data_IF_438855894084
#
_entry.id   IF_438855894084
#
_cell.length_a   1.000
_cell.length_b   1.000
_cell.length_c   1.000
_cell.angle_alpha   90.00
_cell.angle_beta   90.00
_cell.angle_gamma   90.00
#
_symmetry.space_group_name_H-M   'P 1'
#
loop_
_entity.id
_entity.type
_entity.pdbx_description
1 polymer ?
#
# COMPACT_ATOMS: atom_id res chain seq x y z
N UNK A 1 -17.14 1.42 -27.07
CA UNK A 1 -16.21 1.02 -27.08
C UNK A 1 -15.16 1.99 -27.66
N UNK A 2 -14.13 1.64 -28.13
CA UNK A 2 -13.07 2.02 -28.66
C UNK A 2 -12.72 1.54 -30.04
N UNK A 3 -12.64 2.29 -31.09
CA UNK A 3 -13.17 1.83 -32.72
C UNK A 3 -11.31 0.69 -33.04
N UNK A 4 -10.14 0.90 -32.15
CA UNK A 4 -9.17 0.42 -31.70
C UNK A 4 -8.96 0.34 -30.29
N UNK A 5 -8.02 -0.98 -30.33
CA UNK A 5 -6.74 -0.92 -28.83
C UNK A 5 -6.38 0.46 -29.00
N UNK A 6 -5.81 1.08 -27.73
CA UNK A 6 -4.90 2.32 -27.74
C UNK A 6 -3.59 1.58 -27.53
N UNK A 7 -2.70 2.45 -27.82
CA UNK A 7 -1.23 1.66 -27.71
C UNK A 7 -0.30 2.21 -26.42
N UNK A 8 -0.09 1.33 -25.88
CA UNK A 8 0.55 1.59 -24.74
C UNK A 8 1.69 2.17 -25.05
N UNK A 9 2.07 3.36 -24.28
CA UNK A 9 3.74 4.14 -23.91
C UNK A 9 3.75 5.28 -22.74
N UNK A 10 4.87 5.70 -22.91
CA UNK A 10 5.11 6.49 -21.35
C UNK A 10 3.94 7.57 -21.26
N UNK A 11 3.20 8.54 -22.30
CA UNK A 11 2.23 9.32 -21.98
C UNK A 11 0.89 8.46 -21.89
N UNK A 12 0.55 7.28 -22.09
CA UNK A 12 -0.55 6.79 -22.05
C UNK A 12 -0.16 5.34 -21.63
N UNK A 13 -0.68 4.84 -19.97
CA UNK A 13 -0.73 3.41 -19.43
C UNK A 13 -2.21 3.48 -18.43
N UNK A 14 -2.26 2.37 -18.54
CA UNK A 14 -3.88 2.08 -17.96
C UNK A 14 -3.50 1.99 -16.26
N UNK A 15 -4.38 3.19 -15.36
CA UNK A 15 -4.53 2.95 -14.06
C UNK A 15 -5.06 1.79 -13.39
N UNK A 16 -4.68 1.52 -12.16
CA UNK A 16 -5.18 0.00 -11.55
C UNK A 16 -6.56 0.55 -10.74
N UNK A 17 -7.60 -0.75 -10.74
CA UNK A 17 -8.39 -0.46 -10.12
C UNK A 17 -8.57 -0.95 -8.52
N UNK A 18 -8.63 -0.12 -7.43
CA UNK A 18 -9.01 -0.64 -6.06
C UNK A 18 -10.53 -1.31 -6.00
N UNK A 19 -9.47 -2.80 -6.00
CA UNK A 19 -10.84 -3.60 -5.73
C UNK A 19 -11.38 -3.74 -4.12
N UNK A 20 -10.81 -3.53 -2.96
CA UNK A 20 -11.22 -3.07 -1.65
C UNK A 20 -12.47 -2.32 -1.47
N UNK A 21 -13.18 -2.56 -0.21
CA UNK A 21 -14.39 -1.79 0.03
C UNK A 21 -13.31 -0.61 0.37
N UNK A 22 -12.80 -0.83 1.28
CA UNK A 22 -12.20 0.35 2.79
C UNK A 22 -11.45 0.54 1.45
N UNK A 23 -11.23 2.00 1.81
CA UNK A 23 -9.85 3.11 1.91
C UNK A 23 -9.22 3.87 2.94
N UNK A 24 -8.47 2.64 3.20
CA UNK A 24 -7.87 3.82 4.68
C UNK A 24 -6.50 4.79 3.95
N UNK A 25 -7.03 5.54 3.04
CA UNK A 25 -6.00 6.44 2.25
C UNK A 25 -5.95 7.56 3.29
N UNK A 26 -4.80 8.49 3.88
CA UNK A 26 -5.71 9.39 4.20
C UNK A 26 -5.14 10.57 3.35
N UNK A 27 -4.76 10.60 2.09
CA UNK A 27 -5.12 11.82 1.27
C UNK A 27 -5.37 10.95 -0.18
N UNK A 28 -6.36 11.21 -1.27
CA UNK A 28 -6.28 10.78 -2.32
C UNK A 28 -5.88 12.18 -3.34
N UNK A 29 -6.04 11.83 -4.83
CA UNK A 29 -5.53 12.60 -5.84
C UNK A 29 -6.85 12.81 -6.95
N UNK A 30 -7.55 13.58 -7.23
CA UNK A 30 -8.42 13.94 -8.36
C UNK A 30 -7.77 14.14 -9.37
N UNK A 31 -7.83 14.30 -9.99
CA UNK A 31 -7.21 14.87 -11.47
C UNK A 31 -8.10 14.94 -12.24
N UNK A 32 -8.17 16.24 -13.22
CA UNK A 32 -8.67 16.58 -14.70
C UNK A 32 -8.68 17.84 -15.08
N UNK A 33 -9.44 18.22 -15.93
CA UNK A 33 -9.40 19.30 -16.01
C UNK A 33 -10.77 20.24 -16.62
N UNK A 34 -11.45 20.17 -15.49
CA UNK A 34 -12.21 20.99 -14.97
C UNK A 34 -12.08 22.56 -14.50
N UNK A 35 -13.04 23.57 -14.59
CA UNK A 35 -12.92 24.84 -13.62
C UNK A 35 -11.99 24.66 -12.68
N UNK A 36 -11.27 26.17 -12.66
CA UNK A 36 -10.05 25.90 -11.35
C UNK A 36 -10.99 26.83 -10.62
N UNK A 37 -12.32 26.98 -10.47
CA UNK A 37 -13.13 27.50 -9.43
C UNK A 37 -14.63 27.51 -10.22
N UNK A 38 -15.28 27.83 -9.44
CA UNK A 38 -17.31 27.82 -9.67
C UNK A 38 -17.20 28.89 -10.88
N UNK A 39 -17.65 28.28 -11.89
CA UNK A 39 -18.32 29.15 -13.25
C UNK A 39 -17.15 29.68 -13.86
N UNK A 40 -15.59 29.34 -13.36
CA UNK A 40 -14.64 29.52 -14.34
C UNK A 40 -13.98 29.31 -15.50
N UNK A 41 -13.09 29.51 -16.28
CA UNK A 41 -12.82 28.96 -17.55
C UNK A 41 -11.73 27.88 -17.33
N UNK A 42 -12.17 26.39 -17.80
CA UNK A 42 -11.91 25.68 -18.17
C UNK A 42 -10.10 25.71 -18.48
N UNK A 43 -9.10 24.61 -18.16
CA UNK A 43 -8.14 24.82 -18.12
C UNK A 43 -7.40 24.26 -19.24
N UNK A 44 -6.65 24.60 -20.00
CA UNK A 44 -5.83 23.35 -21.16
C UNK A 44 -5.14 22.54 -20.56
N UNK A 45 -4.67 22.60 -19.22
CA UNK A 45 -3.35 22.00 -18.53
C UNK A 45 -4.00 21.22 -17.37
N UNK A 46 -3.88 20.17 -17.21
CA UNK A 46 -4.21 18.93 -16.61
C UNK A 46 -4.25 19.16 -14.88
N UNK A 47 -4.94 19.42 -14.28
CA UNK A 47 -4.61 19.93 -12.54
C UNK A 47 -4.83 18.70 -11.70
N UNK A 48 -4.13 19.00 -10.64
CA UNK A 48 -4.77 17.61 -9.50
C UNK A 48 -5.01 18.41 -8.39
N UNK A 49 -5.70 17.60 -7.10
CA UNK A 49 -6.12 18.27 -6.09
C UNK A 49 -5.97 16.88 -4.93
N UNK A 50 -5.45 17.15 -3.89
CA UNK A 50 -5.22 16.04 -2.76
C UNK A 50 -6.54 16.46 -2.13
N UNK A 51 -7.54 15.48 -1.38
CA UNK A 51 -8.67 15.12 -0.67
C UNK A 51 -8.44 14.20 0.06
N UNK A 52 -8.91 14.66 1.22
CA UNK A 52 -9.53 13.61 2.59
C UNK A 52 -11.10 12.49 2.05
N UNK A 53 -10.47 11.54 2.27
CA UNK A 53 -11.39 10.52 2.07
C UNK A 53 -12.45 10.77 3.60
N UNK A 54 -13.35 10.80 3.17
CA UNK A 54 -14.81 10.82 4.62
C UNK A 54 -15.84 9.40 4.29
N UNK A 55 -16.48 9.48 5.54
CA UNK A 55 -17.24 8.45 5.73
C UNK A 55 -18.78 9.01 5.24
N UNK A 56 -19.65 7.92 4.66
CA UNK A 56 -20.80 8.09 3.98
C UNK A 56 -22.02 8.99 5.02
N UNK A 57 -21.59 8.44 6.49
CA UNK A 57 -22.28 8.95 7.30
C UNK A 57 -22.33 10.49 7.43
N UNK A 58 -21.10 11.23 7.31
CA UNK A 58 -20.28 12.48 7.78
C UNK A 58 -20.87 13.10 6.34
N UNK A 59 -20.80 12.56 5.55
CA UNK A 59 -21.43 12.90 4.11
C UNK A 59 -22.59 13.45 3.68
N UNK A 60 -23.47 12.30 4.28
CA UNK A 60 -24.67 12.01 4.14
C UNK A 60 -25.56 13.61 5.11
N UNK A 61 -24.50 13.97 5.87
CA UNK A 61 -25.09 15.34 6.81
C UNK A 61 -25.27 16.83 6.21
N UNK A 62 -24.23 16.61 5.00
CA UNK A 62 -23.94 17.54 4.15
C UNK A 62 -25.03 17.29 2.68
N UNK A 63 -24.86 16.21 2.60
CA UNK A 63 -26.13 15.97 1.52
C UNK A 63 -27.54 15.51 1.98
N UNK A 64 -28.11 16.73 2.17
CA UNK A 64 -29.71 16.48 2.69
C UNK A 64 -30.02 15.79 1.49
N UNK A 65 -31.70 15.48 1.54
CA UNK A 65 -32.66 14.93 0.69
C UNK A 65 -33.37 15.94 -0.64
N UNK A 66 -32.96 17.21 -0.10
CA UNK A 66 -32.90 18.32 -1.19
C UNK A 66 -32.62 18.34 -2.80
N UNK A 67 -31.26 16.91 -2.68
CA UNK A 67 -30.71 17.08 -4.05
C UNK A 67 -31.85 16.19 -4.92
N UNK A 68 -32.03 16.58 -5.66
CA UNK A 68 -33.33 15.55 -6.86
C UNK A 68 -32.47 14.32 -7.39
N UNK A 69 -31.00 14.63 -7.42
CA UNK A 69 -30.13 13.29 -8.26
C UNK A 69 -30.08 12.34 -6.66
N UNK A 70 -30.02 12.65 -5.95
CA UNK A 70 -29.84 11.66 -4.28
C UNK A 70 -31.18 11.30 -3.35
N UNK A 71 -32.01 10.62 -4.59
CA UNK A 71 -33.43 10.54 -4.09
C UNK A 71 -33.46 9.29 -2.60
N UNK A 72 -32.21 8.79 -2.64
CA UNK A 72 -32.56 7.81 -1.61
C UNK A 72 -31.01 8.24 -0.16
N UNK A 73 -30.62 9.51 -0.61
CA UNK A 73 -28.96 10.44 0.31
C UNK A 73 -27.89 9.67 -0.35
N UNK A 74 -26.73 9.45 0.30
CA UNK A 74 -25.97 8.60 -0.06
C UNK A 74 -25.72 7.26 0.41
N UNK A 75 -25.28 6.27 -0.55
CA UNK A 75 -25.59 4.79 -0.63
C UNK A 75 -24.06 4.90 -0.34
N UNK A 76 -24.17 3.63 -0.19
CA UNK A 76 -22.45 2.77 0.26
C UNK A 76 -21.67 2.53 -1.39
N UNK A 77 -22.33 2.35 -2.69
CA UNK A 77 -21.87 2.37 -3.64
C UNK A 77 -21.23 4.08 -4.12
N UNK A 78 -21.14 4.47 -3.27
CA UNK A 78 -20.49 5.87 -2.96
C UNK A 78 -19.64 6.34 -2.39
N UNK A 79 -18.45 7.30 -2.74
CA UNK A 79 -17.68 7.74 -1.87
C UNK A 79 -17.36 8.96 -1.72
N UNK A 80 -17.22 9.83 -0.71
CA UNK A 80 -16.85 11.20 -0.37
C UNK A 80 -15.33 11.37 0.07
N UNK A 81 -15.18 12.70 -0.62
CA UNK A 81 -13.72 13.31 -0.15
C UNK A 81 -13.99 15.01 0.07
N UNK A 82 -13.31 15.50 0.34
CA UNK A 82 -13.31 16.77 0.65
C UNK A 82 -11.90 17.38 1.01
N UNK A 83 -11.59 18.70 0.96
CA UNK A 83 -10.51 19.08 1.70
C UNK A 83 -11.03 20.77 1.87
N UNK A 84 -10.72 20.95 2.89
CA UNK A 84 -10.65 22.32 3.37
C UNK A 84 -10.68 23.76 2.47
N UNK A 85 -10.08 23.70 0.96
CA UNK A 85 -10.01 25.11 0.17
C UNK A 85 -10.39 24.56 -1.10
N UNK A 86 -9.86 23.47 -1.26
CA UNK A 86 -9.80 22.96 -3.14
C UNK A 86 -10.96 21.61 -3.15
N UNK A 87 -11.50 21.69 -4.16
CA UNK A 87 -12.63 20.56 -4.41
C UNK A 87 -12.30 19.85 -6.07
N UNK A 88 -13.06 19.30 -6.57
CA UNK A 88 -13.63 18.76 -7.49
C UNK A 88 -14.33 19.81 -8.28
N UNK A 89 -14.41 20.05 -9.84
CA UNK A 89 -15.12 20.83 -10.21
C UNK A 89 -16.16 20.90 -11.92
N UNK A 90 -16.52 21.65 -12.39
CA UNK A 90 -17.62 21.01 -13.86
C UNK A 90 -16.53 20.99 -14.41
N UNK A 91 -16.45 19.77 -14.94
CA UNK A 91 -15.63 19.34 -15.55
C UNK A 91 -14.89 18.17 -15.78
N UNK A 92 -14.55 17.83 -14.28
CA UNK A 92 -13.78 17.00 -13.45
C UNK A 92 -14.95 15.62 -14.00
N UNK A 93 -16.27 15.48 -14.17
CA UNK A 93 -17.18 14.37 -13.81
C UNK A 93 -16.22 13.20 -14.59
N UNK A 94 -16.13 11.79 -14.44
CA UNK A 94 -15.82 10.70 -14.94
C UNK A 94 -14.18 10.74 -14.95
N UNK A 95 -13.26 12.00 -13.95
CA UNK A 95 -11.99 12.25 -13.83
C UNK A 95 -11.89 10.56 -12.17
N UNK A 96 -10.47 10.29 -12.71
CA UNK A 96 -10.07 9.10 -11.54
C UNK A 96 -10.27 10.23 -10.24
N UNK A 97 -10.44 9.33 -9.14
CA UNK A 97 -10.00 9.69 -7.48
C UNK A 97 -9.15 8.40 -7.73
N UNK A 98 -7.59 8.84 -6.91
CA UNK A 98 -6.99 7.56 -6.62
C UNK A 98 -5.55 7.62 -5.75
N UNK A 99 -5.61 6.75 -5.18
CA UNK A 99 -4.44 6.38 -4.51
C UNK A 99 -3.07 6.03 -5.16
N UNK A 100 -2.02 6.72 -4.75
CA UNK A 100 -0.72 6.34 -4.99
C UNK A 100 0.00 5.67 -4.70
N UNK A 101 0.70 4.35 -5.05
CA UNK A 101 0.76 3.06 -4.11
C UNK A 101 2.27 3.01 -4.33
N UNK A 102 3.35 2.48 -3.61
CA UNK A 102 4.59 2.40 -4.16
C UNK A 102 4.99 0.68 -4.03
N UNK A 103 5.34 0.63 -5.12
CA UNK A 103 5.88 -1.33 -5.34
C UNK A 103 6.34 -1.43 -6.41
N UNK A 104 8.01 -1.91 -6.25
CA UNK A 104 8.92 -2.16 -6.88
C UNK A 104 9.60 -0.68 -7.56
N UNK A 105 9.87 0.02 -6.50
CA UNK A 105 10.28 0.95 -6.48
C UNK A 105 9.56 2.23 -7.61
N UNK A 106 8.29 2.04 -8.02
CA UNK A 106 7.40 2.26 -8.64
C UNK A 106 6.38 2.87 -8.21
N UNK A 107 5.45 3.97 -8.87
CA UNK A 107 4.28 4.88 -7.96
C UNK A 107 3.52 4.22 -9.22
N UNK A 108 2.60 3.58 -8.50
CA UNK A 108 1.15 3.00 -9.07
C UNK A 108 0.27 3.53 -8.92
N UNK A 109 -0.89 4.34 -9.61
CA UNK A 109 -2.20 4.71 -9.35
C UNK A 109 -3.44 4.05 -9.09
N UNK A 110 -3.81 3.72 -8.06
CA UNK A 110 -5.55 2.85 -7.75
C UNK A 110 -6.30 3.80 -7.63
N UNK A 111 -7.20 3.73 -8.66
CA UNK A 111 -8.38 4.38 -8.91
C UNK A 111 -9.50 3.50 -7.66
N UNK A 112 -9.71 4.78 -7.09
CA UNK A 112 -10.67 4.44 -5.44
C UNK A 112 -12.12 4.67 -6.15
N UNK A 113 -12.18 6.03 -6.54
CA UNK A 113 -13.43 6.70 -6.53
C UNK A 113 -13.41 7.10 -8.76
N UNK A 114 -14.64 7.47 -9.46
CA UNK A 114 -14.85 8.05 -9.97
C UNK A 114 -15.32 9.74 -9.88
N UNK A 115 -15.13 10.47 -10.03
CA UNK A 115 -16.23 11.97 -9.79
C UNK A 115 -16.87 11.47 -10.80
N UNK A 116 -18.09 11.95 -9.97
CA UNK A 116 -19.75 12.05 -9.92
C UNK A 116 -20.22 13.20 -9.92
N UNK A 117 -20.64 13.62 -8.64
CA UNK A 117 -20.97 15.53 -8.76
C UNK A 117 -20.64 16.04 -7.31
N UNK A 118 -20.47 17.33 -7.26
CA UNK A 118 -19.89 18.09 -6.36
C UNK A 118 -21.29 19.44 -6.23
N UNK A 119 -21.64 19.87 -4.60
CA UNK A 119 -22.25 20.92 -4.97
C UNK A 119 -22.06 21.96 -5.31
N UNK A 120 -21.18 22.96 -5.08
CA UNK A 120 -20.06 23.58 -5.32
C UNK A 120 -18.51 24.06 -5.33
N UNK A 121 -18.01 24.05 -6.24
CA UNK A 121 -16.83 24.26 -6.17
C UNK A 121 -16.19 24.99 -5.46
N UNK A 122 -14.71 24.82 -5.05
CA UNK A 122 -13.99 25.40 -3.77
C UNK A 122 -15.21 25.71 -2.46
N UNK A 123 -15.85 25.32 -2.32
CA UNK A 123 -16.77 25.03 -0.49
C UNK A 123 -15.69 23.79 0.40
N UNK A 124 -16.28 24.11 1.54
CA UNK A 124 -15.68 22.95 2.41
C UNK A 124 -17.07 21.80 2.08
N UNK A 125 -17.67 21.62 1.50
CA UNK A 125 -18.93 20.79 0.77
C UNK A 125 -18.34 19.19 0.38
N UNK A 126 -18.16 18.43 0.98
CA UNK A 126 -17.61 16.57 -0.26
C UNK A 126 -18.14 16.79 -1.30
N UNK A 127 -17.40 16.35 -2.05
CA UNK A 127 -17.71 15.85 -3.94
C UNK A 127 -18.21 14.29 -3.10
N UNK A 128 -19.03 13.91 -4.31
CA UNK A 128 -19.03 12.58 -4.04
C UNK A 128 -18.81 11.62 -5.57
N UNK A 129 -18.55 10.37 -4.89
CA UNK A 129 -17.96 9.62 -6.25
C UNK A 129 -18.34 8.40 -6.30
N UNK A 130 -18.14 7.83 -7.48
CA UNK A 130 -19.21 6.28 -7.58
C UNK A 130 -17.48 5.56 -7.30
N UNK A 131 -17.80 4.62 -6.06
CA UNK A 131 -17.02 3.97 -5.61
C UNK A 131 -16.72 2.67 -6.52
N UNK A 132 -15.79 2.43 -6.90
CA UNK A 132 -15.12 1.41 -8.07
C UNK A 132 -15.36 -0.03 -7.51
N UNK A 133 -15.03 -0.69 -6.11
CA UNK A 133 -15.08 -1.57 -5.32
C UNK A 133 -16.35 -2.37 -5.79
N UNK A 134 -17.38 -1.26 -5.91
CA UNK A 134 -18.73 -1.77 -5.72
C UNK A 134 -19.05 -2.33 -6.97
N UNK A 135 -18.27 -1.94 -7.88
CA UNK A 135 -18.88 -2.09 -9.30
C UNK A 135 -17.62 -3.40 -10.13
N UNK A 136 -16.84 -3.71 -9.43
CA UNK A 136 -15.94 -4.36 -10.03
C UNK A 136 -16.72 -5.99 -10.92
N UNK A 137 -17.39 -6.75 -9.92
CA UNK A 137 -18.02 -7.58 -10.39
C UNK A 137 -18.70 -7.69 -11.89
N UNK A 138 -19.17 -6.02 -12.09
CA UNK A 138 -19.69 -5.85 -13.51
C UNK A 138 -18.70 -5.44 -13.97
N UNK A 139 -17.94 -4.45 -14.08
CA UNK A 139 -16.63 -4.47 -15.10
C UNK A 139 -16.21 -5.91 -15.58
N UNK A 140 -15.53 -6.65 -14.75
CA UNK A 140 -15.00 -7.69 -14.80
C UNK A 140 -15.91 -8.93 -15.92
N UNK A 141 -17.65 -8.72 -15.57
CA UNK A 141 -18.33 -9.51 -16.34
C UNK A 141 -18.82 -8.61 -17.57
N UNK A 142 -18.36 -7.19 -18.02
CA UNK A 142 -18.85 -6.64 -19.30
C UNK A 142 -17.17 -6.74 -19.99
N UNK A 143 -16.27 -7.01 -19.24
CA UNK A 143 -15.07 -6.55 -19.83
C UNK A 143 -14.37 -8.37 -20.38
N UNK A 144 -14.46 -9.42 -19.49
CA UNK A 144 -14.15 -10.26 -19.38
C UNK A 144 -12.88 -11.01 -19.24
N UNK A 145 -12.17 -9.62 -18.52
CA UNK A 145 -11.29 -9.56 -17.69
C UNK A 145 -11.16 -9.45 -16.19
N UNK A 146 -10.08 -10.02 -15.55
CA UNK A 146 -10.01 -9.95 -13.92
C UNK A 146 -9.28 -8.45 -13.51
N UNK A 147 -9.32 -7.71 -12.61
CA UNK A 147 -8.85 -6.49 -12.26
C UNK A 147 -7.81 -6.63 -10.72
N UNK A 148 -7.21 -7.85 -10.29
CA UNK A 148 -6.80 -7.83 -9.34
C UNK A 148 -5.87 -6.91 -8.81
N UNK A 149 -6.27 -6.06 -7.73
CA UNK A 149 -5.17 -4.82 -7.47
C UNK A 149 -3.90 -5.48 -7.42
N UNK A 150 -2.77 -6.56 -7.34
CA UNK A 150 -1.94 -6.54 -7.16
C UNK A 150 -0.73 -7.28 -8.60
N UNK A 151 -1.78 -7.63 -9.27
CA UNK A 151 -1.15 -8.25 -11.00
C UNK A 151 -1.51 -6.76 -11.19
N UNK A 152 -2.13 -6.20 -11.25
CA UNK A 152 -2.68 -4.73 -12.00
C UNK A 152 -1.31 -4.05 -11.98
N UNK A 153 0.21 -3.92 -10.56
CA UNK A 153 1.21 -2.91 -10.09
C UNK A 153 2.01 -3.58 -10.69
N UNK A 154 2.07 -4.59 -11.40
CA UNK A 154 3.40 -5.52 -11.98
C UNK A 154 3.07 -5.51 -13.63
N UNK A 155 1.98 -5.10 -14.19
CA UNK A 155 1.58 -4.93 -15.33
C UNK A 155 2.36 -3.29 -15.92
N UNK A 156 3.09 -2.82 -17.13
CA UNK A 156 3.45 -1.88 -17.77
C UNK A 156 4.53 -1.21 -16.14
N UNK A 157 5.08 -2.17 -15.29
CA UNK A 157 5.82 -1.78 -14.47
C UNK A 157 7.10 -0.50 -14.77
N UNK A 158 7.52 -1.06 -16.15
CA UNK A 158 8.83 -0.32 -16.97
C UNK A 158 8.35 1.46 -17.06
N UNK A 159 6.72 1.45 -17.31
CA UNK A 159 6.30 2.69 -17.91
C UNK A 159 5.99 3.42 -16.74
N UNK A 160 5.61 2.94 -15.15
CA UNK A 160 5.52 3.69 -13.88
C UNK A 160 6.38 5.06 -13.18
N UNK A 161 5.99 5.60 -12.77
CA UNK A 161 6.59 6.78 -12.35
C UNK A 161 7.36 6.18 -11.72
N UNK A 162 9.14 6.39 -11.57
CA UNK A 162 10.11 6.16 -10.76
C UNK A 162 10.08 7.00 -9.33
N UNK A 163 10.33 6.33 -8.49
CA UNK A 163 10.41 6.88 -7.10
C UNK A 163 11.37 8.42 -7.19
N UNK A 164 10.93 9.08 -7.02
CA UNK A 164 12.15 9.95 -6.68
C UNK A 164 13.24 10.55 -6.03
N UNK A 165 13.32 9.48 -4.89
CA UNK A 165 14.43 8.93 -3.97
C UNK A 165 15.20 8.20 -5.15
N UNK A 166 14.92 7.40 -5.80
CA UNK A 166 16.15 6.66 -6.57
C UNK A 166 16.04 7.31 -8.17
N UNK A 167 15.77 8.29 -8.73
CA UNK A 167 16.33 9.19 -9.85
C UNK A 167 17.54 9.99 -9.63
N UNK A 168 18.46 9.69 -10.18
CA UNK A 168 19.76 10.46 -9.52
C UNK A 168 19.87 12.01 -10.91
N UNK A 169 19.46 11.35 -12.21
CA UNK A 169 19.21 12.51 -13.55
C UNK A 169 18.17 12.61 -14.26
N UNK A 170 17.68 13.63 -14.55
CA UNK A 170 16.87 13.21 -15.93
C UNK A 170 17.78 13.85 -17.01
N UNK A 171 17.69 13.43 -18.33
CA UNK A 171 18.65 14.01 -19.36
C UNK A 171 17.62 13.66 -20.87
N UNK A 172 16.99 14.84 -20.91
CA UNK A 172 16.09 14.94 -21.82
C UNK A 172 14.24 13.98 -21.58
N UNK A 173 14.20 13.41 -22.21
CA UNK A 173 13.08 12.08 -22.03
C UNK A 173 13.66 10.92 -20.95
N UNK A 174 14.90 10.61 -20.77
CA UNK A 174 15.49 9.37 -20.36
C UNK A 174 15.79 10.00 -18.84
N UNK A 175 14.90 9.31 -17.46
CA UNK A 175 15.08 9.29 -16.49
C UNK A 175 16.40 8.06 -15.50
N UNK A 176 17.42 8.72 -15.67
CA UNK A 176 18.69 7.40 -14.68
C UNK A 176 18.38 7.32 -13.57
N UNK A 177 18.19 6.23 -13.27
CA UNK A 177 17.72 5.72 -11.58
C UNK A 177 18.94 4.78 -10.84
N UNK A 178 19.31 4.80 -9.96
CA UNK A 178 20.71 4.25 -9.46
C UNK A 178 19.81 2.80 -8.29
N UNK A 179 19.44 1.53 -8.76
CA UNK A 179 19.09 0.77 -7.84
C UNK A 179 19.92 0.46 -7.02
N UNK A 180 21.56 1.32 -6.83
CA UNK A 180 21.58 0.89 -5.74
C UNK A 180 21.10 1.94 -4.00
N UNK A 181 20.62 2.86 -4.76
CA UNK A 181 19.73 3.96 -3.86
C UNK A 181 18.51 3.01 -3.46
N UNK A 182 18.16 1.57 -3.93
CA UNK A 182 17.04 0.62 -4.22
C UNK A 182 17.17 -0.27 -2.68
N UNK A 183 18.83 -0.67 -2.70
CA UNK A 183 18.92 -1.02 -1.48
C UNK A 183 18.08 -1.40 -0.18
N UNK A 184 16.74 -2.06 -0.01
CA UNK A 184 15.88 -1.26 1.06
C UNK A 184 16.82 -0.99 1.94
N UNK A 185 15.99 -0.10 2.56
CA UNK A 185 16.35 0.94 3.59
C UNK A 185 16.38 0.03 4.70
N UNK A 186 18.45 0.07 4.85
CA UNK A 186 19.05 -0.88 5.45
C UNK A 186 18.74 -0.92 6.95
N UNK A 187 18.50 0.46 7.57
CA UNK A 187 17.78 0.85 8.75
C UNK A 187 16.55 0.84 9.52
N UNK A 188 15.88 0.66 8.11
CA UNK A 188 14.20 0.64 8.66
C UNK A 188 13.65 -0.96 9.08
N UNK A 189 14.33 -1.57 7.95
CA UNK A 189 13.88 -3.36 7.90
C UNK A 189 14.61 -4.46 8.79
N UNK A 190 16.26 -3.45 9.04
CA UNK A 190 16.69 -4.32 10.02
C UNK A 190 16.21 -3.99 11.54
N UNK A 191 15.57 -3.09 12.02
CA UNK A 191 14.87 -2.73 13.20
C UNK A 191 14.06 -3.57 13.75
N UNK A 192 13.28 -4.73 12.91
CA UNK A 192 12.18 -5.34 12.99
C UNK A 192 12.73 -6.98 12.98
N UNK A 193 14.02 -6.85 12.36
CA UNK A 193 14.84 -8.40 12.07
C UNK A 193 15.21 -8.84 13.77
N UNK A 194 15.39 -10.39 13.33
CA UNK A 194 15.58 -10.91 14.89
C UNK A 194 16.55 -12.16 14.25
N UNK A 195 17.78 -12.62 14.84
CA UNK A 195 18.31 -13.77 14.31
C UNK A 195 18.22 -14.93 16.21
N UNK A 196 17.62 -16.07 15.89
CA UNK A 196 17.52 -16.94 17.05
C UNK A 196 19.07 -17.73 17.08
N UNK A 197 19.49 -17.10 18.23
CA UNK A 197 20.84 -18.32 18.49
C UNK A 197 20.88 -19.52 19.54
N UNK A 198 21.64 -20.63 19.18
CA UNK A 198 21.35 -21.68 19.99
C UNK A 198 22.97 -21.57 20.37
N UNK A 199 22.74 -21.75 21.85
CA UNK A 199 24.02 -21.21 22.56
C UNK A 199 25.06 -23.02 23.00
N UNK A 200 25.47 -23.06 22.35
CA UNK A 200 26.47 -24.15 23.66
C UNK A 200 27.06 -24.46 24.34
N UNK A 201 26.74 -25.14 25.38
CA UNK A 201 26.83 -24.70 27.18
C UNK A 201 28.19 -25.07 26.75
N UNK A 202 29.30 -25.72 26.22
CA UNK A 202 30.40 -26.34 26.40
C UNK A 202 32.00 -25.04 26.29
N UNK A 203 31.62 -24.09 25.62
CA UNK A 203 32.08 -22.87 25.18
C UNK A 203 31.49 -22.41 25.26
N UNK A 204 30.20 -21.37 25.54
CA UNK A 204 29.80 -20.36 25.18
C UNK A 204 29.43 -19.33 24.00
N UNK A 205 29.40 -20.73 22.86
CA UNK A 205 29.38 -20.35 21.57
C UNK A 205 27.63 -19.77 21.52
N UNK A 206 27.44 -19.20 20.37
CA UNK A 206 26.14 -18.73 20.32
C UNK A 206 26.38 -18.81 18.60
N UNK A 207 25.68 -20.10 18.29
CA UNK A 207 25.15 -19.78 16.52
C UNK A 207 23.92 -19.33 16.33
N UNK A 208 23.90 -18.24 15.63
CA UNK A 208 23.08 -17.86 14.46
C UNK A 208 22.59 -18.37 13.46
N UNK A 209 21.42 -19.31 13.43
CA UNK A 209 21.28 -19.91 11.80
C UNK A 209 19.62 -19.67 11.80
N UNK A 210 18.95 -19.33 12.32
CA UNK A 210 17.41 -19.11 12.51
C UNK A 210 17.14 -17.51 12.22
N UNK A 211 15.60 -17.16 11.33
CA UNK A 211 15.73 -15.46 11.42
C UNK A 211 14.06 -15.63 12.27
N UNK A 212 13.87 -14.54 12.80
CA UNK A 212 12.34 -14.20 13.41
C UNK A 212 12.40 -12.47 13.16
N UNK A 213 11.02 -12.43 13.26
CA UNK A 213 10.81 -10.66 13.60
C UNK A 213 10.27 -10.26 14.80
N UNK A 214 10.37 -9.29 15.07
CA UNK A 214 9.49 -8.73 16.20
C UNK A 214 8.58 -8.13 15.80
N UNK A 215 7.36 -8.98 16.35
CA UNK A 215 5.73 -8.23 16.37
C UNK A 215 5.22 -7.05 17.47
N UNK A 216 5.97 -7.31 18.55
CA UNK A 216 6.07 -6.42 19.48
C UNK A 216 7.15 -6.39 20.54
N UNK A 217 7.23 -6.02 21.72
CA UNK A 217 8.42 -5.86 22.79
C UNK A 217 8.55 -7.47 23.22
N UNK A 218 7.45 -7.84 23.66
CA UNK A 218 7.96 -9.43 24.09
C UNK A 218 8.14 -10.68 23.24
N UNK A 219 7.75 -10.56 21.88
CA UNK A 219 7.44 -11.51 20.70
C UNK A 219 7.93 -11.61 19.45
N UNK A 220 8.61 -12.18 18.80
CA UNK A 220 9.44 -12.90 18.15
C UNK A 220 8.62 -13.96 17.12
N UNK A 221 7.98 -13.24 15.76
CA UNK A 221 7.48 -15.01 15.21
C UNK A 221 8.08 -15.23 14.25
N UNK A 222 8.68 -16.50 14.44
CA UNK A 222 9.78 -17.28 13.37
C UNK A 222 8.90 -18.41 12.71
N UNK A 223 9.77 -19.81 12.51
CA UNK A 223 9.32 -20.82 11.69
C UNK A 223 9.49 -21.99 12.94
N UNK A 224 8.32 -23.01 12.85
CA UNK A 224 8.64 -24.11 13.76
C UNK A 224 9.88 -25.34 14.03
N UNK A 225 10.41 -25.46 12.76
CA UNK A 225 11.34 -26.38 12.28
C UNK A 225 12.71 -25.77 12.68
N UNK A 226 12.72 -24.09 13.36
CA UNK A 226 14.17 -23.62 13.92
C UNK A 226 14.06 -24.12 15.57
N UNK A 227 12.70 -24.94 16.07
CA UNK A 227 13.32 -25.87 17.06
C UNK A 227 14.42 -27.01 16.37
N UNK A 228 15.19 -27.19 17.33
CA UNK A 228 15.93 -27.95 17.32
C UNK A 228 16.49 -28.22 16.07
N UNK A 229 16.85 -27.26 15.15
CA UNK A 229 17.68 -26.95 14.33
C UNK A 229 18.78 -26.88 14.22
N UNK A 230 19.40 -26.26 15.40
CA UNK A 230 20.72 -26.57 15.40
C UNK A 230 21.25 -27.52 16.61
N UNK A 231 22.07 -28.50 16.80
CA UNK A 231 22.68 -28.55 18.11
C UNK A 231 21.59 -29.72 18.39
N UNK A 232 20.25 -29.83 17.89
CA UNK A 232 19.45 -30.84 18.20
C UNK A 232 18.52 -29.71 19.10
N UNK A 233 18.44 -28.29 20.05
CA UNK A 233 18.45 -27.88 20.56
C UNK A 233 17.38 -26.49 19.98
N UNK A 234 16.33 -26.36 21.16
CA UNK A 234 15.56 -24.98 20.93
C UNK A 234 16.46 -23.54 21.24
N UNK A 235 16.36 -22.62 19.81
CA UNK A 235 17.05 -21.66 20.78
C UNK A 235 16.78 -20.55 21.56
N UNK A 236 18.53 -20.44 22.82
CA UNK A 236 18.19 -19.78 23.62
C UNK A 236 18.39 -18.36 23.60
N UNK A 237 18.66 -17.57 22.64
CA UNK A 237 19.37 -16.33 22.43
C UNK A 237 18.50 -15.69 20.94
N UNK A 238 17.64 -14.55 21.11
CA UNK A 238 17.67 -13.63 20.40
C UNK A 238 18.53 -12.44 20.00
N UNK A 239 19.26 -12.27 18.77
CA UNK A 239 20.00 -11.00 18.51
C UNK A 239 18.61 -9.99 17.70
N UNK A 240 18.89 -8.87 17.93
CA UNK A 240 17.88 -7.64 17.70
C UNK A 240 18.66 -6.27 17.24
N UNK A 241 18.41 -5.36 16.41
CA UNK A 241 19.11 -3.93 16.25
C UNK A 241 20.36 -4.59 15.37
N UNK A 242 21.01 -5.22 14.53
CA UNK A 242 22.42 -5.57 14.22
C UNK A 242 21.77 -5.55 12.76
N UNK A 243 23.47 -5.31 11.67
CA UNK A 243 23.02 -5.37 10.43
C UNK A 243 23.39 -6.72 10.01
N UNK A 244 24.97 -6.57 11.13
CA UNK A 244 25.33 -7.58 10.56
C UNK A 244 25.92 -9.06 12.01
N UNK A 245 25.53 -10.14 11.78
CA UNK A 245 25.12 -10.87 13.00
C UNK A 245 26.58 -11.35 13.28
N UNK A 246 27.60 -11.18 12.95
CA UNK A 246 28.91 -11.40 13.24
C UNK A 246 29.54 -9.99 13.47
N UNK A 247 29.00 -8.88 13.41
CA UNK A 247 29.60 -7.45 13.36
C UNK A 247 28.84 -7.25 15.48
N UNK A 248 29.68 -6.37 15.77
CA UNK A 248 29.98 -6.00 17.41
C UNK A 248 29.07 -4.75 17.14
N UNK A 249 27.87 -4.32 16.29
CA UNK A 249 27.20 -3.35 17.17
C UNK A 249 26.73 -2.54 18.51
N UNK A 250 26.89 -1.50 18.92
CA UNK A 250 26.84 -1.55 20.44
C UNK A 250 25.27 -1.40 20.20
N UNK A 251 24.43 -1.15 19.49
CA UNK A 251 23.26 -0.83 19.72
C UNK A 251 22.33 -1.93 19.87
N UNK A 252 23.15 -3.56 19.60
CA UNK A 252 22.33 -4.79 19.60
C UNK A 252 22.05 -5.33 20.62
N UNK A 253 20.95 -5.78 20.82
CA UNK A 253 20.64 -6.27 22.03
C UNK A 253 20.45 -7.64 22.04
N UNK A 254 20.92 -8.53 22.91
CA UNK A 254 21.18 -9.97 22.84
C UNK A 254 20.13 -10.37 23.95
N UNK A 255 18.87 -11.05 23.59
CA UNK A 255 17.80 -11.27 24.98
C UNK A 255 17.66 -12.60 25.10
N UNK A 256 17.25 -13.35 26.03
CA UNK A 256 17.16 -14.34 26.63
C UNK A 256 15.95 -15.06 25.83
N UNK A 257 15.53 -16.46 25.65
CA UNK A 257 14.22 -16.34 25.24
C UNK A 257 13.86 -17.11 26.51
N UNK A 258 12.21 -16.26 26.65
CA UNK A 258 11.35 -17.55 27.58
C UNK A 258 10.97 -18.57 27.49
N UNK A 259 10.54 -18.31 26.28
CA UNK A 259 9.39 -19.48 25.33
C UNK A 259 9.47 -19.58 24.10
N UNK A 260 9.74 -20.99 23.74
CA UNK A 260 9.74 -21.27 22.44
C UNK A 260 7.94 -22.31 22.13
N UNK A 261 7.40 -21.26 21.48
CA UNK A 261 5.84 -21.99 21.05
C UNK A 261 5.30 -22.10 19.52
N UNK A 262 5.77 -23.57 19.56
CA UNK A 262 5.34 -23.93 17.98
C UNK A 262 3.79 -23.63 17.63
N UNK A 263 3.21 -23.65 16.46
CA UNK A 263 1.97 -24.57 16.29
C UNK A 263 1.54 -25.33 16.63
N UNK A 264 0.57 -25.53 17.27
CA UNK A 264 -0.79 -27.21 17.79
C UNK A 264 -0.01 -27.97 16.64
N UNK A 265 -0.52 -27.68 15.35
CA UNK A 265 -0.72 -28.78 14.13
C UNK A 265 0.57 -28.70 13.68
N UNK A 266 2.13 -28.40 13.74
CA UNK A 266 2.95 -28.68 13.42
C UNK A 266 3.46 -29.77 13.60
N UNK A 267 4.02 -30.59 12.81
CA UNK A 267 4.97 -31.60 12.79
C UNK A 267 6.09 -31.64 12.53
N UNK A 268 7.33 -32.14 13.09
CA UNK A 268 7.97 -32.93 12.96
C UNK A 268 8.48 -33.30 11.67
N UNK A 269 9.21 -32.51 10.52
CA UNK A 269 9.96 -33.10 9.10
C UNK A 269 8.94 -32.71 8.36
N UNK A 270 7.24 -31.36 8.33
CA UNK A 270 6.92 -31.63 7.55
C UNK A 270 6.86 -30.28 7.59
N UNK A 271 6.17 -29.17 6.55
CA UNK A 271 6.27 -27.86 5.84
C UNK A 271 4.76 -27.26 6.26
N UNK A 272 4.09 -28.33 6.86
CA UNK A 272 2.73 -27.82 7.17
C UNK A 272 2.47 -26.76 8.46
N UNK A 273 1.90 -26.27 8.87
CA UNK A 273 2.12 -24.92 10.10
C UNK A 273 3.33 -24.92 10.47
N UNK A 274 3.95 -24.89 9.59
CA UNK A 274 5.78 -24.33 9.87
C UNK A 274 5.74 -22.74 10.52
N UNK A 275 5.42 -22.44 11.57
CA UNK A 275 5.32 -21.17 12.18
C UNK A 275 5.56 -21.46 13.89
N UNK A 276 6.02 -20.75 14.41
CA UNK A 276 6.13 -20.83 15.72
C UNK A 276 6.54 -19.27 16.64
N UNK A 277 6.10 -18.64 17.62
CA UNK A 277 6.26 -17.34 18.64
C UNK A 277 7.58 -18.06 19.52
N UNK A 278 7.97 -17.10 19.62
CA UNK A 278 9.23 -16.95 21.01
C UNK A 278 9.02 -15.62 21.71
N UNK A 279 8.70 -15.93 22.62
CA UNK A 279 8.97 -14.98 23.69
C UNK A 279 9.97 -14.51 24.26
N UNK A 280 10.15 -12.96 24.69
CA UNK A 280 11.57 -12.66 25.17
C UNK A 280 11.61 -12.62 26.53
#
# INVERSE_FOLDING_TARGET
TLDRKVAINDVVTPACLWTQNEVDFPRLEAVGFGQTSFAGDKTPILLKVKLSPIDNAECALTHTSAIRQLRQGIVDSQLCAKDSIMDTCLGDSGGPLQAKLMSNHRTTPYVVGITSFGMFCGTEAPSVYTRISSYIPWIESETNETFASGECASRYIHLREADESMVTTRAGDHVFIEPEKSYMDIELFSKHRVYLGYERKQDNFIQWNCGGVLINEDYVLTVAHCDKFVFDQTPSHVKVGDLDIFGNNPDAQIIAIEQFIKHPNYREGFMENDIALVKL
#
